data_IF_241754056049
#
_entry.id   IF_241754056049
#
_cell.length_a   1.000
_cell.length_b   1.000
_cell.length_c   1.000
_cell.angle_alpha   90.00
_cell.angle_beta   90.00
_cell.angle_gamma   90.00
#
_symmetry.space_group_name_H-M   'P 1'
#
loop_
_entity.id
_entity.type
_entity.pdbx_description
1 polymer ?
#
# COMPACT_ATOMS: atom_id res chain seq x y z
N UNK A 1 2.91 -6.39 12.77
CA UNK A 1 2.38 -6.96 14.13
C UNK A 1 1.30 -7.80 14.51
N UNK A 2 1.07 -8.11 15.43
CA UNK A 2 -0.21 -9.46 15.49
C UNK A 2 -1.65 -9.03 15.25
N UNK A 3 -2.11 -7.88 14.80
CA UNK A 3 -3.09 -7.49 14.77
C UNK A 3 -3.37 -6.80 13.30
N UNK A 4 -2.42 -6.88 12.41
CA UNK A 4 -2.57 -6.29 11.21
C UNK A 4 -3.69 -6.06 9.99
N UNK A 5 -4.52 -7.31 10.68
CA UNK A 5 -5.90 -7.77 9.70
C UNK A 5 -6.89 -6.29 10.85
N UNK A 6 -6.83 -6.26 11.89
CA UNK A 6 -7.54 -5.46 12.19
C UNK A 6 -7.65 -4.31 12.26
N UNK A 7 -5.91 -3.88 12.04
CA UNK A 7 -5.48 -2.53 11.58
C UNK A 7 -6.14 -1.75 10.42
N UNK A 8 -5.39 -3.05 8.94
CA UNK A 8 -6.25 -2.57 7.64
C UNK A 8 -6.99 -2.22 7.46
N UNK A 9 -8.26 -3.47 8.39
CA UNK A 9 -9.27 -3.42 8.11
C UNK A 9 -9.88 -2.01 8.45
N UNK A 10 -9.62 -1.64 9.93
CA UNK A 10 -10.33 0.03 10.08
C UNK A 10 -10.25 1.02 9.42
N UNK A 11 -8.74 0.71 8.61
CA UNK A 11 -8.33 2.19 8.12
C UNK A 11 -9.10 2.18 6.77
N UNK A 12 -9.57 1.01 5.98
CA UNK A 12 -10.40 0.63 5.18
C UNK A 12 -11.77 1.19 5.05
N UNK A 13 -12.25 0.66 6.53
CA UNK A 13 -13.52 1.38 7.06
C UNK A 13 -13.72 2.84 7.07
N UNK A 14 -12.46 3.03 7.63
CA UNK A 14 -12.45 4.98 7.95
C UNK A 14 -12.17 5.33 6.18
N UNK A 15 -11.97 4.67 5.34
CA UNK A 15 -11.07 5.53 3.92
C UNK A 15 -12.67 5.48 3.18
N UNK A 16 -13.40 4.12 3.42
CA UNK A 16 -14.80 4.22 3.08
C UNK A 16 -16.29 5.22 3.52
N UNK A 17 -15.80 4.81 4.77
CA UNK A 17 -16.28 6.17 5.57
C UNK A 17 -15.95 7.56 5.39
N UNK A 18 -15.10 8.31 5.29
CA UNK A 18 -14.69 9.25 5.31
C UNK A 18 -13.42 9.82 4.00
N UNK A 19 -14.31 9.03 2.65
CA UNK A 19 -13.56 9.36 1.44
C UNK A 19 -12.73 10.34 1.33
N UNK A 20 -13.00 11.56 1.56
CA UNK A 20 -12.22 12.64 1.23
C UNK A 20 -11.70 13.75 2.28
N UNK A 21 -11.26 12.24 3.51
CA UNK A 21 -10.96 12.80 4.56
C UNK A 21 -9.48 12.10 4.96
N UNK A 22 -9.83 10.74 4.12
CA UNK A 22 -8.93 9.46 4.31
C UNK A 22 -7.66 9.52 3.40
N UNK A 23 -6.58 9.40 3.42
CA UNK A 23 -6.25 8.80 2.16
C UNK A 23 -5.09 8.05 2.53
N UNK A 24 -4.65 6.80 2.05
CA UNK A 24 -3.59 5.82 2.30
C UNK A 24 -3.03 5.65 1.10
N UNK A 25 -1.92 5.80 1.76
CA UNK A 25 -0.26 5.20 0.61
C UNK A 25 0.00 4.04 0.77
N UNK A 26 0.69 3.61 -0.50
CA UNK A 26 1.06 2.39 -0.16
C UNK A 26 2.47 2.16 0.28
N UNK A 27 2.88 1.19 1.26
CA UNK A 27 3.89 0.71 1.84
C UNK A 27 4.78 0.13 1.31
N UNK A 28 6.04 -0.09 1.81
CA UNK A 28 6.51 -1.36 0.56
C UNK A 28 6.43 -2.57 1.46
N UNK A 29 5.37 -2.87 2.78
CA UNK A 29 4.83 -3.98 3.27
C UNK A 29 3.47 -4.26 2.53
N UNK A 30 3.10 -3.35 1.65
CA UNK A 30 1.59 -3.60 1.17
C UNK A 30 2.16 -4.08 -0.35
N UNK A 31 2.91 -5.32 -0.09
CA UNK A 31 3.49 -5.87 -1.11
C UNK A 31 2.97 -7.58 -1.01
N UNK A 32 2.89 -8.13 -1.68
CA UNK A 32 2.87 -9.74 -1.89
C UNK A 32 3.46 -10.29 -1.20
N UNK A 33 5.20 -10.24 -1.69
CA UNK A 33 6.10 -11.58 -0.98
C UNK A 33 6.22 -10.78 0.46
N UNK A 34 6.50 -9.67 0.78
CA UNK A 34 6.65 -8.58 1.38
C UNK A 34 6.05 -9.31 3.26
N UNK A 35 4.31 -9.32 2.81
CA UNK A 35 3.56 -9.35 4.03
C UNK A 35 3.30 -11.10 4.36
N UNK A 36 4.24 -11.69 2.85
CA UNK A 36 3.66 -13.50 3.31
C UNK A 36 5.04 -13.38 4.08
N UNK A 37 6.03 -12.83 3.88
CA UNK A 37 7.56 -13.47 4.99
C UNK A 37 7.10 -12.77 6.12
N UNK A 38 6.61 -11.51 6.20
CA UNK A 38 6.37 -11.06 7.57
C UNK A 38 5.07 -11.00 8.18
N UNK A 39 4.23 -11.94 7.87
CA UNK A 39 3.54 -12.91 8.66
C UNK A 39 1.83 -12.25 8.70
N UNK A 40 1.87 -11.47 7.71
CA UNK A 40 0.20 -11.03 7.57
C UNK A 40 -0.43 -11.93 6.63
N UNK A 41 0.36 -12.95 5.42
CA UNK A 41 -0.77 -14.02 5.20
C UNK A 41 -0.36 -15.31 6.21
N UNK A 42 0.09 -15.36 7.26
CA UNK A 42 -0.74 -16.26 8.29
C UNK A 42 -1.34 -15.96 9.34
N UNK A 43 -1.17 -14.48 9.47
CA UNK A 43 -2.30 -13.87 9.96
C UNK A 43 -3.55 -13.73 9.70
N UNK A 44 -4.02 -13.71 8.44
CA UNK A 44 -5.14 -14.28 7.69
C UNK A 44 -5.56 -15.24 7.88
N UNK A 45 -4.22 -16.80 7.50
CA UNK A 45 -4.76 -18.17 7.57
C UNK A 45 -5.25 -18.44 9.09
N UNK A 46 -4.14 -17.72 9.81
CA UNK A 46 -4.96 -18.64 11.61
C UNK A 46 -6.11 -17.97 11.66
N UNK A 47 -6.33 -17.14 11.45
CA UNK A 47 -7.66 -16.42 11.66
C UNK A 47 -9.02 -16.52 10.88
N UNK A 48 -9.00 -16.61 9.47
CA UNK A 48 -10.16 -17.41 8.65
C UNK A 48 -9.73 -18.42 7.80
N UNK A 49 -9.05 -19.53 8.25
CA UNK A 49 -8.87 -21.06 7.55
C UNK A 49 -8.33 -20.84 6.45
N UNK A 50 -8.19 -19.93 5.69
CA UNK A 50 -8.03 -20.11 4.22
C UNK A 50 -7.14 -18.66 3.62
N UNK A 51 -6.84 -18.63 2.89
CA UNK A 51 -5.88 -17.22 1.81
C UNK A 51 -7.04 -16.46 1.48
N UNK A 52 -8.18 -16.56 1.05
CA UNK A 52 -8.97 -15.28 0.26
C UNK A 52 -8.65 -14.16 0.82
N UNK A 53 -8.62 -13.71 2.51
CA UNK A 53 -8.49 -12.43 3.39
C UNK A 53 -7.14 -12.07 2.58
N UNK A 54 -6.82 -12.65 2.91
CA UNK A 54 -4.73 -12.10 2.20
C UNK A 54 -4.93 -12.02 0.79
N UNK A 55 -5.80 -12.68 0.06
CA UNK A 55 -5.79 -12.52 -1.44
C UNK A 55 -6.67 -11.05 -1.74
N UNK A 56 -7.49 -10.74 -1.01
CA UNK A 56 -8.27 -9.86 -0.88
C UNK A 56 -7.57 -8.32 -0.50
N UNK A 57 -6.91 -8.48 0.68
CA UNK A 57 -6.02 -7.37 0.73
C UNK A 57 -5.11 -7.09 -0.25
N UNK A 58 -4.31 -8.41 -0.45
CA UNK A 58 -3.66 -7.83 -1.60
C UNK A 58 -3.96 -7.64 -2.90
N UNK A 59 -4.92 -7.79 -3.50
CA UNK A 59 -5.61 -7.37 -5.01
C UNK A 59 -5.50 -5.46 -4.39
N UNK A 60 -6.25 -5.55 -3.25
CA UNK A 60 -6.64 -3.90 -3.11
C UNK A 60 -5.23 -3.00 -2.99
N UNK A 61 -4.36 -3.78 -2.61
CA UNK A 61 -2.64 -2.88 -2.29
C UNK A 61 -2.51 -2.77 -3.09
N UNK A 62 -2.81 -3.26 -4.76
CA UNK A 62 -2.71 -2.54 -6.05
C UNK A 62 -3.34 -1.34 -6.32
N UNK A 63 -4.12 -1.22 -5.73
CA UNK A 63 -4.75 0.52 -5.95
C UNK A 63 -4.37 1.48 -5.36
N UNK A 64 -3.78 1.14 -4.06
CA UNK A 64 -3.07 2.43 -3.27
C UNK A 64 -1.98 3.03 -4.17
N UNK A 65 -2.45 4.58 -3.80
CA UNK A 65 -1.32 5.39 -4.62
C UNK A 65 0.20 5.19 -3.91
N UNK A 66 1.26 5.45 -4.75
CA UNK A 66 1.88 5.62 -3.55
C UNK A 66 2.55 6.61 -3.56
N UNK A 67 2.44 8.22 -3.87
CA UNK A 67 2.83 9.35 -3.45
C UNK A 67 1.51 10.23 -2.92
N UNK A 68 1.71 11.16 -2.10
CA UNK A 68 0.23 12.56 -2.03
C UNK A 68 1.32 13.87 -2.38
N UNK A 69 0.76 14.92 -2.53
CA UNK A 69 0.75 16.16 -3.11
C UNK A 69 0.09 17.30 -1.53
N UNK A 70 0.18 17.48 -0.91
CA UNK A 70 -0.15 18.71 0.10
C UNK A 70 -0.69 19.74 -0.34
N UNK A 71 -0.93 20.33 -0.57
CA UNK A 71 -1.21 22.18 -0.47
C UNK A 71 -0.59 22.53 -1.85
N UNK A 72 0.14 21.41 -2.63
CA UNK A 72 0.99 21.54 -3.53
C UNK A 72 2.36 22.06 -3.23
N UNK A 73 3.00 21.51 -1.67
CA UNK A 73 4.00 22.14 -1.05
C UNK A 73 4.47 21.07 -0.60
N UNK A 74 3.71 20.17 0.29
CA UNK A 74 4.52 18.72 0.71
C UNK A 74 4.20 17.66 -0.01
N UNK A 75 5.65 17.11 -0.07
CA UNK A 75 5.50 16.01 -0.53
C UNK A 75 5.53 14.52 -0.02
N UNK A 76 4.98 13.32 -0.12
CA UNK A 76 4.38 12.57 0.84
C UNK A 76 4.76 11.08 0.19
N UNK A 77 5.54 10.48 0.83
CA UNK A 77 5.45 8.99 0.25
C UNK A 77 6.08 7.66 1.96
N UNK A 78 5.73 6.60 1.07
CA UNK A 78 6.54 6.18 2.35
C UNK A 78 7.99 5.91 2.59
N UNK A 79 8.90 5.44 1.35
CA UNK A 79 10.33 5.53 1.33
C UNK A 79 11.08 6.54 1.30
N UNK A 80 11.35 7.10 0.28
CA UNK A 80 12.31 8.22 -0.24
C UNK A 80 12.06 8.71 -1.76
N UNK A 81 13.46 9.36 -2.38
CA UNK A 81 13.42 9.87 -3.42
C UNK A 81 14.61 9.03 -4.19
N UNK A 82 14.01 8.79 -5.26
CA UNK A 82 14.45 7.96 -6.50
C UNK A 82 15.39 8.83 -7.54
N UNK A 83 16.54 8.40 -7.60
CA UNK A 83 17.38 9.11 -8.48
C UNK A 83 16.64 9.06 -10.17
N UNK A 84 15.99 7.89 -10.35
CA UNK A 84 15.27 8.03 -11.59
C UNK A 84 14.10 9.43 -11.70
N UNK A 85 13.99 10.06 -10.66
CA UNK A 85 12.25 10.65 -10.97
C UNK A 85 13.16 12.27 -10.05
N UNK A 86 12.91 12.62 -11.13
CA UNK A 86 13.06 14.34 -10.86
C UNK A 86 11.95 15.30 -10.95
N UNK A 87 10.93 15.15 -11.48
CA UNK A 87 9.97 15.57 -11.25
C UNK A 87 8.71 14.82 -11.06
N UNK A 88 7.52 15.47 -10.36
CA UNK A 88 6.18 14.56 -9.88
C UNK A 88 5.46 14.25 -11.79
N UNK A 89 5.98 14.38 -12.54
CA UNK A 89 5.08 13.88 -13.99
C UNK A 89 5.67 12.57 -14.48
N UNK A 90 6.60 12.23 -13.82
CA UNK A 90 7.46 11.67 -13.56
C UNK A 90 6.49 10.10 -12.87
N UNK A 91 6.43 10.56 -11.79
CA UNK A 91 5.48 9.97 -10.76
C UNK A 91 4.44 9.43 -11.41
N UNK A 92 3.50 10.57 -11.77
CA UNK A 92 2.49 10.00 -12.52
C UNK A 92 1.75 9.36 -13.68
N UNK A 93 3.64 9.09 -14.17
CA UNK A 93 3.21 8.29 -15.72
C UNK A 93 3.59 6.80 -14.97
N UNK A 94 3.87 6.24 -13.63
CA UNK A 94 4.17 5.45 -13.13
C UNK A 94 2.85 4.48 -13.19
N UNK A 95 3.33 3.21 -13.52
CA UNK A 95 1.73 1.89 -13.57
C UNK A 95 2.10 1.25 -12.27
N UNK A 96 1.45 2.01 -11.41
CA UNK A 96 1.28 1.41 -9.89
C UNK A 96 0.40 0.29 -10.17
N UNK A 97 -0.91 -0.23 -10.90
CA UNK A 97 -1.20 -1.42 -10.67
C UNK A 97 -0.67 -2.36 -10.73
N UNK A 98 1.11 -3.27 -10.06
CA UNK A 98 1.62 -4.35 -9.86
C UNK A 98 2.24 -4.29 -8.92
N UNK A 99 2.66 -5.49 -8.70
CA UNK A 99 3.49 -5.85 -7.26
C UNK A 99 4.97 -4.78 -7.64
N UNK A 100 5.27 -4.55 -6.35
CA UNK A 100 7.04 -3.54 -6.40
C UNK A 100 7.71 -4.56 -6.82
N UNK A 101 8.80 -3.59 -7.77
CA UNK A 101 9.67 -4.40 -8.46
C UNK A 101 10.93 -4.35 -7.26
N UNK A 102 11.76 -4.92 -7.16
CA UNK A 102 13.15 -5.24 -6.89
C UNK A 102 13.92 -3.40 -6.98
N UNK A 103 13.98 -3.25 -8.06
CA UNK A 103 14.42 -1.91 -8.75
C UNK A 103 13.57 -0.91 -9.32
N UNK A 104 14.12 -0.13 -9.18
CA UNK A 104 13.24 1.27 -10.29
C UNK A 104 13.05 2.24 -9.22
N UNK A 105 11.85 2.99 -10.08
CA UNK A 105 11.15 3.84 -9.17
C UNK A 105 10.33 3.79 -8.67
N UNK A 106 9.84 2.71 -8.46
CA UNK A 106 8.50 2.36 -7.88
C UNK A 106 9.12 1.37 -6.18
#
# INVERSE_FOLDING_TARGET
GSNSVETVSLIFSLKVRFKDRVTILRGNHENREINKIYGFYDECYKKYGNENVWKYFTDVFLYLPLTALIESQLFCLHGGLSPAIENLDQIRSLNRFQELPHEGPM
#
